data_IF_550890848462
#
_entry.id   IF_550890848462
#
_cell.length_a   1.000
_cell.length_b   1.000
_cell.length_c   1.000
_cell.angle_alpha   90.00
_cell.angle_beta   90.00
_cell.angle_gamma   90.00
#
_symmetry.space_group_name_H-M   'P 1'
#
loop_
_entity.id
_entity.type
_entity.pdbx_description
1 polymer ?
#
# COMPACT_ATOMS: atom_id res chain seq x y z
N UNK A 1 -15.46 17.82 -16.90
CA UNK A 1 -14.49 17.93 -16.52
C UNK A 1 -13.88 16.31 -15.69
N UNK A 2 -13.16 15.45 -17.03
CA UNK A 2 -13.13 14.02 -16.60
C UNK A 2 -11.64 14.30 -15.79
N UNK A 3 -11.32 14.13 -14.63
CA UNK A 3 -10.47 13.91 -14.14
C UNK A 3 -9.31 12.94 -14.64
N UNK A 4 -8.19 13.12 -15.47
CA UNK A 4 -7.18 12.16 -16.06
C UNK A 4 -6.01 11.69 -14.67
N UNK A 5 -6.66 10.45 -14.35
CA UNK A 5 -5.75 9.95 -13.38
C UNK A 5 -4.57 9.43 -14.28
N UNK A 6 -3.41 10.14 -14.09
CA UNK A 6 -1.94 9.94 -14.98
C UNK A 6 -1.76 8.41 -14.48
N UNK A 7 -2.07 7.27 -15.63
CA UNK A 7 -1.71 6.04 -15.63
C UNK A 7 -0.20 5.99 -16.33
N UNK A 8 0.99 6.27 -15.59
CA UNK A 8 1.99 5.55 -16.26
C UNK A 8 2.68 4.22 -15.16
N UNK A 9 2.14 3.34 -15.42
CA UNK A 9 2.59 2.46 -14.62
C UNK A 9 3.58 1.19 -15.13
N UNK A 10 4.70 1.69 -15.00
CA UNK A 10 5.74 0.75 -15.65
C UNK A 10 5.76 -0.14 -14.77
N UNK A 11 6.23 -1.84 -14.89
CA UNK A 11 6.04 -3.07 -14.35
C UNK A 11 5.52 -3.76 -13.32
N UNK A 12 4.36 -3.75 -13.59
CA UNK A 12 4.04 -5.70 -12.45
C UNK A 12 2.63 -5.12 -11.95
N UNK A 13 2.82 -4.11 -10.46
CA UNK A 13 1.82 -3.77 -9.52
C UNK A 13 1.56 -2.52 -9.45
N UNK A 14 -0.07 -2.60 -10.17
CA UNK A 14 -0.51 -0.96 -10.60
C UNK A 14 -1.05 -0.40 -9.81
N UNK A 15 -1.27 -0.51 -8.27
CA UNK A 15 -1.64 0.32 -7.29
C UNK A 15 -1.49 -0.04 -6.18
N UNK A 16 -1.78 0.43 -4.86
CA UNK A 16 -1.31 0.68 -3.75
C UNK A 16 -2.70 -1.09 -3.02
N UNK A 17 -4.00 -1.41 -3.94
CA UNK A 17 -4.42 -1.92 -3.43
C UNK A 17 -4.12 -3.76 -3.91
N UNK A 18 -3.43 -3.78 -4.99
CA UNK A 18 -3.15 -4.97 -5.39
C UNK A 18 -1.60 -5.18 -4.57
N UNK A 19 -0.69 -4.21 -4.11
CA UNK A 19 0.74 -4.58 -3.31
C UNK A 19 0.07 -4.43 -2.15
N UNK A 20 -1.33 -4.37 -1.30
CA UNK A 20 -1.64 -4.57 -0.24
C UNK A 20 -2.17 -6.62 -0.91
N UNK A 21 -2.88 -6.70 -1.68
CA UNK A 21 -3.31 -8.29 -2.01
C UNK A 21 -2.58 -8.98 -2.08
N UNK A 22 -1.47 -8.99 -2.76
CA UNK A 22 -0.02 -9.77 -3.08
C UNK A 22 0.60 -9.98 -1.55
N UNK A 23 0.55 -8.78 -0.89
CA UNK A 23 1.15 -8.93 0.42
C UNK A 23 0.55 -9.73 1.40
N UNK A 24 -0.80 -9.57 1.33
CA UNK A 24 -1.71 -10.94 1.95
C UNK A 24 -1.50 -12.42 1.19
N UNK A 25 -1.04 -12.42 -0.26
CA UNK A 25 -0.86 -13.94 0.05
C UNK A 25 0.47 -14.24 -0.29
N UNK A 26 1.48 -13.31 0.02
CA UNK A 26 2.41 -13.91 0.55
C UNK A 26 3.13 -14.58 1.89
N UNK A 27 2.01 -14.07 2.54
CA UNK A 27 2.50 -15.18 4.07
C UNK A 27 3.32 -14.27 4.98
N UNK A 28 3.37 -13.24 4.50
CA UNK A 28 4.98 -12.59 5.11
C UNK A 28 4.21 -11.92 5.99
N UNK A 29 5.03 -11.13 7.55
CA UNK A 29 4.90 -10.56 8.95
C UNK A 29 5.04 -8.95 8.16
N UNK A 30 5.85 -8.71 7.57
CA UNK A 30 5.85 -7.55 7.30
C UNK A 30 6.75 -7.22 5.84
N UNK A 31 6.04 -5.96 5.03
CA UNK A 31 6.88 -5.82 4.05
C UNK A 31 7.08 -4.58 3.49
N UNK A 32 8.74 -3.98 3.40
CA UNK A 32 8.74 -2.64 2.74
C UNK A 32 7.98 -2.41 1.65
N UNK A 33 7.75 -1.00 1.90
CA UNK A 33 6.97 0.04 0.50
C UNK A 33 7.84 0.86 -0.13
N UNK A 34 8.15 1.21 -1.20
CA UNK A 34 9.02 2.13 -1.24
C UNK A 34 7.61 3.21 -1.54
N UNK A 35 8.00 4.62 -1.48
CA UNK A 35 7.38 5.34 -1.41
C UNK A 35 7.32 6.58 -2.21
N UNK A 36 8.54 6.10 -3.35
CA UNK A 36 8.95 7.06 -4.16
C UNK A 36 8.29 7.82 -5.23
N UNK A 37 7.30 6.63 -5.33
CA UNK A 37 5.87 7.16 -6.07
C UNK A 37 4.68 7.92 -5.81
N UNK A 38 5.42 8.55 -4.62
CA UNK A 38 4.71 9.54 -3.80
C UNK A 38 5.36 10.76 -3.56
N UNK A 39 4.79 11.94 -3.35
CA UNK A 39 5.46 12.81 -2.79
C UNK A 39 5.98 13.07 -1.41
N UNK A 40 5.01 12.30 -0.12
CA UNK A 40 5.80 12.11 1.10
C UNK A 40 5.19 10.87 1.27
N UNK A 41 6.29 10.68 2.70
CA UNK A 41 5.56 8.60 3.52
C UNK A 41 4.45 8.80 4.07
N UNK A 42 4.06 10.33 4.50
CA UNK A 42 2.26 10.86 4.82
C UNK A 42 1.06 10.20 3.74
N UNK A 43 1.83 10.72 2.73
CA UNK A 43 1.01 10.23 1.17
C UNK A 43 0.51 8.87 1.15
N UNK A 44 1.60 8.28 1.11
CA UNK A 44 1.84 7.08 0.26
C UNK A 44 0.92 6.17 1.71
N UNK A 45 0.98 6.83 3.30
CA UNK A 45 0.12 5.56 4.15
C UNK A 45 -1.16 6.19 4.24
N UNK A 46 -1.54 7.20 3.66
CA UNK A 46 -2.86 7.30 3.40
C UNK A 46 -3.46 6.60 2.30
N UNK A 47 -2.63 6.57 1.28
CA UNK A 47 -2.92 5.48 0.20
C UNK A 47 -3.39 4.19 0.63
N UNK A 48 -2.37 3.66 1.14
CA UNK A 48 -2.71 2.43 1.25
C UNK A 48 -3.30 2.49 2.55
N UNK A 49 -3.73 2.99 3.55
CA UNK A 49 -4.88 2.90 4.64
C UNK A 49 -6.33 2.65 3.69
N UNK A 50 -6.23 3.95 2.67
CA UNK A 50 -7.16 3.47 2.07
C UNK A 50 -8.05 1.91 1.29
N UNK A 51 -6.62 1.99 0.74
CA UNK A 51 -6.46 0.62 0.04
C UNK A 51 -6.93 -0.26 0.61
N UNK A 52 -6.11 -0.18 2.36
CA UNK A 52 -6.77 -1.31 3.00
C UNK A 52 -8.30 -1.52 3.24
N UNK A 53 -8.80 -0.13 3.50
CA UNK A 53 -10.20 0.36 4.02
C UNK A 53 -11.45 -0.67 2.73
N UNK A 54 -11.02 -0.18 1.48
CA UNK A 54 -11.50 -0.65 0.03
C UNK A 54 -11.73 -1.90 -0.57
N UNK A 55 -10.56 -2.51 0.45
CA UNK A 55 -10.77 -4.02 0.10
C UNK A 55 -10.68 -4.88 1.70
N UNK A 56 -11.16 -4.17 2.39
CA UNK A 56 -12.23 -4.35 3.66
C UNK A 56 -10.74 -5.18 4.93
N UNK A 57 -9.65 -5.01 4.11
CA UNK A 57 -8.11 -5.93 4.84
C UNK A 57 -7.96 -5.65 6.32
N UNK A 58 -8.67 -4.70 6.75
CA UNK A 58 -8.43 -3.95 8.08
C UNK A 58 -7.89 -4.54 9.25
N UNK A 59 -8.58 -5.73 9.77
CA UNK A 59 -8.37 -6.72 10.52
C UNK A 59 -6.91 -7.65 10.39
N UNK A 60 -6.69 -7.82 8.99
CA UNK A 60 -5.54 -8.78 8.86
C UNK A 60 -4.07 -7.80 8.17
N UNK A 61 -4.22 -6.68 7.68
CA UNK A 61 -3.12 -5.85 7.40
C UNK A 61 -3.34 -4.12 7.71
N UNK A 62 -2.22 -3.72 8.51
CA UNK A 62 -2.11 -2.74 8.77
C UNK A 62 -0.86 -1.64 8.08
N UNK A 63 -1.19 -0.35 7.84
CA UNK A 63 0.06 0.54 7.29
C UNK A 63 0.70 1.45 8.27
N UNK A 64 1.81 0.82 8.50
CA UNK A 64 2.95 1.56 9.38
C UNK A 64 4.05 2.46 8.82
N UNK A 65 4.69 3.50 9.48
CA UNK A 65 5.20 4.36 9.02
C UNK A 65 6.42 4.66 9.89
N UNK A 66 8.01 4.54 9.74
CA UNK A 66 9.00 4.80 10.62
C UNK A 66 9.94 4.91 9.45
N UNK A 67 10.91 6.17 10.50
CA UNK A 67 11.66 6.89 9.78
C UNK A 67 11.90 7.31 7.99
N UNK A 68 10.47 7.49 7.80
CA UNK A 68 9.98 7.54 6.82
C UNK A 68 9.98 6.98 5.29
N UNK A 69 9.94 5.67 6.15
CA UNK A 69 9.96 3.97 5.03
C UNK A 69 8.03 3.85 4.78
N UNK A 70 7.93 3.30 4.65
CA UNK A 70 6.30 2.68 4.90
C UNK A 70 6.59 1.20 5.13
N UNK A 71 5.78 0.63 5.95
CA UNK A 71 5.74 -0.89 6.10
C UNK A 71 4.42 -1.27 5.73
N UNK A 72 4.00 -2.29 5.34
CA UNK A 72 3.11 -3.48 6.15
C UNK A 72 3.06 -4.48 7.02
N UNK A 73 2.14 -4.33 7.54
CA UNK A 73 2.28 -5.35 8.84
C UNK A 73 1.07 -6.19 8.68
N UNK A 74 0.98 -8.16 8.33
CA UNK A 74 0.12 -8.90 9.12
C UNK A 74 -0.18 -8.98 10.32
N UNK A 75 -1.48 -8.73 10.76
CA UNK A 75 -1.98 -8.51 12.18
C UNK A 75 -2.40 -9.96 12.77
N UNK A 76 -2.89 -10.85 11.77
CA UNK A 76 -3.12 -12.58 12.06
C UNK A 76 -2.45 -13.17 12.33
N UNK A 77 -1.04 -13.20 12.22
CA UNK A 77 0.11 -14.18 12.06
C UNK A 77 1.16 -13.50 13.00
#
# INVERSE_FOLDING_TARGET
>A
MYYRVKTNFDRGYVNAMDKVRVFIESNQKVMYVNTDEYKDAKNARAAYVNAITLIRAGGIVRATRSKNDLFLIRNDI
#
